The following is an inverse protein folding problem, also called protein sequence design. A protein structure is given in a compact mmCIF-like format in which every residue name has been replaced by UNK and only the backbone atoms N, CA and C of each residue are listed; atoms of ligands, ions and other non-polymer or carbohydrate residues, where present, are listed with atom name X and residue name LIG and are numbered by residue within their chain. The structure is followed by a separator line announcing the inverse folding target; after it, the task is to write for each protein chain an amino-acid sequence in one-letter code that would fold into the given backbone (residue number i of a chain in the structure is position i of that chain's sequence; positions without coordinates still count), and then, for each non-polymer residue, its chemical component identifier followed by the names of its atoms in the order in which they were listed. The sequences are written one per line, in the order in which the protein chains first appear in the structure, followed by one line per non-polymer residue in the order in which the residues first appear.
data_IF_231452358905
#
_entry.id   IF_231452358905
#
_cell.length_a   1.000
_cell.length_b   1.000
_cell.length_c   1.000
_cell.angle_alpha   90.00
_cell.angle_beta   90.00
_cell.angle_gamma   90.00
#
_symmetry.space_group_name_H-M   'P 1'
#
loop_
_entity.id
_entity.type
_entity.pdbx_description
1 polymer ?
#
# COMPACT_ATOMS: atom_id res chain seq x y z
N UNK A 1 -4.44 5.13 -19.38
CA UNK A 1 -4.56 5.39 -17.35
C UNK A 1 -4.96 4.24 -16.34
N UNK A 2 -6.15 3.73 -17.10
CA UNK A 2 -6.59 2.70 -15.56
C UNK A 2 -5.52 1.40 -15.43
N UNK A 3 -4.67 0.43 -17.03
CA UNK A 3 -3.92 -0.27 -16.64
C UNK A 3 -2.91 -0.16 -15.56
N UNK A 4 -2.40 1.17 -15.96
CA UNK A 4 -1.15 1.63 -14.76
C UNK A 4 -1.32 1.23 -13.38
N UNK A 5 -2.51 1.40 -13.03
CA UNK A 5 -2.57 1.36 -11.76
C UNK A 5 -3.79 -0.18 -11.03
N UNK A 6 -3.58 -0.86 -12.48
CA UNK A 6 -4.23 -2.13 -11.98
C UNK A 6 -3.35 -3.19 -10.94
N UNK A 7 -2.39 -3.37 -10.94
CA UNK A 7 -1.22 -3.85 -9.82
C UNK A 7 -1.14 -3.12 -8.65
N UNK A 8 -1.57 -1.71 -8.66
CA UNK A 8 -1.34 -0.87 -7.26
C UNK A 8 -2.77 -1.30 -6.55
N UNK A 9 -3.84 -1.38 -7.58
CA UNK A 9 -5.82 -1.55 -6.77
C UNK A 9 -5.74 -2.74 -6.61
N UNK A 10 -4.73 -3.97 -7.07
CA UNK A 10 -5.12 -5.44 -6.48
C UNK A 10 -3.77 -5.73 -4.67
N UNK A 11 -3.42 -4.58 -5.03
CA UNK A 11 -2.43 -4.94 -3.56
C UNK A 11 -3.14 -4.16 -2.55
N UNK A 12 -3.71 -3.04 -3.02
CA UNK A 12 -4.66 -2.10 -1.62
C UNK A 12 -5.58 -3.36 -0.83
N UNK A 13 -5.88 -4.05 -1.30
CA UNK A 13 -7.19 -4.89 -0.99
C UNK A 13 -6.73 -6.26 -0.63
N UNK A 14 -5.19 -6.68 -1.08
CA UNK A 14 -5.15 -8.13 -0.64
C UNK A 14 -5.14 -8.14 1.10
N UNK A 15 -4.75 -7.02 2.16
CA UNK A 15 -4.59 -7.53 3.38
C UNK A 15 -5.73 -6.81 3.91
N UNK A 16 -7.08 -6.69 3.36
CA UNK A 16 -8.37 -6.05 3.40
C UNK A 16 -8.29 -4.68 4.05
N UNK A 17 -9.14 -4.09 3.96
CA UNK A 17 -9.38 -2.03 4.41
C UNK A 17 -9.32 -2.30 5.68
N UNK A 18 -8.24 -1.13 6.30
CA UNK A 18 -7.92 0.24 5.23
C UNK A 18 -6.19 -0.25 5.53
N UNK A 19 -5.61 -1.91 5.77
CA UNK A 19 -4.85 -1.71 5.93
C UNK A 19 -3.36 -1.85 4.39
N UNK A 20 -4.34 -2.27 3.59
CA UNK A 20 -3.43 -1.65 2.16
C UNK A 20 -3.64 -0.75 2.02
N UNK A 21 -4.01 0.87 1.98
CA UNK A 21 -4.12 2.13 1.88
C UNK A 21 -3.33 2.24 2.56
N UNK A 22 -3.34 2.57 4.22
CA UNK A 22 -2.49 2.67 5.08
C UNK A 22 -0.91 2.73 4.75
N UNK A 23 -0.54 1.20 4.19
CA UNK A 23 0.31 0.65 4.29
C UNK A 23 1.00 1.88 3.24
N UNK A 24 0.58 2.02 1.82
CA UNK A 24 0.57 2.81 0.60
C UNK A 24 1.30 4.48 1.31
N UNK A 25 0.08 5.19 1.64
CA UNK A 25 -0.25 6.20 2.41
C UNK A 25 1.42 6.46 3.65
N UNK A 26 1.68 5.04 4.11
CA UNK A 26 2.73 5.45 5.45
C UNK A 26 3.81 5.21 4.30
N UNK A 27 4.25 4.64 2.55
CA UNK A 27 5.48 4.03 2.09
C UNK A 27 5.12 5.48 1.32
N UNK A 28 4.64 6.23 1.16
CA UNK A 28 4.35 7.90 0.35
C UNK A 28 5.20 9.07 2.11
N UNK A 29 5.27 8.38 2.86
CA UNK A 29 5.62 9.84 3.85
C UNK A 29 4.40 10.29 4.23
N UNK A 30 3.13 10.23 3.85
CA UNK A 30 1.94 10.98 4.24
C UNK A 30 1.73 10.59 5.95
N UNK A 31 1.42 9.30 6.22
CA UNK A 31 0.75 9.02 7.46
C UNK A 31 1.67 8.29 8.22
N UNK A 32 1.52 7.86 9.77
CA UNK A 32 1.76 6.59 9.91
C UNK A 32 1.25 5.72 9.55
N UNK A 33 2.01 4.47 9.56
CA UNK A 33 1.08 2.95 9.65
C UNK A 33 0.38 2.14 10.64
N UNK A 34 -0.43 3.43 11.64
CA UNK A 34 -0.60 2.64 12.76
C UNK A 34 -2.29 2.29 12.77
N UNK A 35 -2.87 0.81 12.89
CA UNK A 35 -3.95 0.41 13.10
C UNK A 35 -4.56 -0.36 14.58
N UNK A 36 -5.91 -0.25 14.45
CA UNK A 36 -6.65 -0.75 15.49
C UNK A 36 -6.97 -2.04 15.37
N UNK A 37 -6.92 -2.89 16.72
CA UNK A 37 -7.49 -4.45 16.65
C UNK A 37 -8.71 -3.91 16.27
N UNK A 38 -9.16 -5.36 15.46
CA UNK A 38 -8.59 -6.52 15.07
C UNK A 38 -7.87 -6.41 13.61
N UNK A 39 -7.89 -5.12 12.98
CA UNK A 39 -7.02 -4.85 12.07
C UNK A 39 -5.61 -4.94 12.30
N UNK A 40 -4.69 -5.35 11.77
CA UNK A 40 -3.71 -5.97 11.62
C UNK A 40 -2.44 -5.03 10.26
N UNK A 41 -1.10 -4.56 10.39
CA UNK A 41 -0.27 -4.25 9.63
C UNK A 41 -0.18 -5.52 7.93
N UNK A 42 -0.18 -4.68 7.05
CA UNK A 42 -0.02 -5.52 5.65
C UNK A 42 1.23 -6.70 6.56
N UNK A 43 1.00 -7.67 5.54
CA UNK A 43 2.13 -8.32 5.33
C UNK A 43 3.14 -7.60 4.96
N UNK A 44 4.89 -8.20 5.23
CA UNK A 44 6.04 -7.43 4.82
C UNK A 44 6.29 -7.49 2.88
N UNK A 45 6.14 -8.90 2.44
CA UNK A 45 5.76 -9.09 1.22
C UNK A 45 4.86 -8.03 0.64
N UNK A 46 3.48 -7.61 1.21
CA UNK A 46 2.71 -6.65 0.39
C UNK A 46 3.06 -4.95 0.14
N UNK A 47 3.70 -4.70 1.65
CA UNK A 47 4.14 -3.39 1.58
C UNK A 47 5.80 -3.69 0.55
N UNK A 48 6.48 -4.14 0.57
CA UNK A 48 7.90 -4.17 -0.30
C UNK A 48 7.52 -4.26 -1.96
N UNK A 49 6.07 -5.31 -2.26
CA UNK A 49 5.75 -5.06 -3.62
C UNK A 49 4.45 -3.30 -3.88
N UNK A 50 4.13 -2.82 -2.89
CA UNK A 50 3.17 -1.59 -2.70
C UNK A 50 4.78 -0.32 -3.39
N UNK A 51 5.94 -0.52 -2.55
CA UNK A 51 7.16 0.40 -3.28
C UNK A 51 7.61 0.16 -3.80
N UNK A 52 7.79 -1.17 -4.80
CA UNK A 52 7.82 -1.05 -6.06
C UNK A 52 7.11 -0.66 -7.08
N UNK A 53 6.02 -0.69 -6.89
CA UNK A 53 4.82 -0.23 -7.96
C UNK A 53 4.93 1.25 -7.81
N UNK A 54 4.36 1.30 -6.52
CA UNK A 54 5.03 3.17 -6.24
C UNK A 54 5.84 3.53 -7.26
N UNK A 55 7.26 3.11 -6.68
CA UNK A 55 8.97 3.54 -8.00
C UNK A 55 8.03 3.50 -9.25
N UNK A 56 7.91 2.53 -9.64
CA UNK A 56 7.45 2.35 -10.98
C UNK A 56 6.71 3.15 -12.33
N UNK A 57 5.55 3.95 -11.17
CA UNK A 57 4.60 4.95 -10.95
C UNK A 57 5.61 6.41 -11.04
N UNK A 58 6.95 6.69 -10.48
CA UNK A 58 7.69 7.82 -10.45
C UNK A 58 6.49 8.48 -9.08
N UNK A 59 6.25 7.74 -8.20
CA UNK A 59 5.71 8.40 -6.80
C UNK A 59 6.16 8.31 -5.66
N UNK A 60 6.87 9.92 -4.77
CA UNK A 60 7.45 9.87 -3.97
C UNK A 60 7.42 8.87 -2.90
N UNK A 61 8.23 7.95 -2.38
CA UNK A 61 8.24 7.60 -1.32
C UNK A 61 9.33 7.98 0.00
#
# INVERSE_FOLDING_TARGET
IHHKFTELFNLLFIDGNPAGVKSMLNAMGMIENKLRLPLVPTRIKTFEEIRRVLGELNIKC
#
